data_IF_093160602481
#
_entry.id   IF_093160602481
#
_cell.length_a   1.000
_cell.length_b   1.000
_cell.length_c   1.000
_cell.angle_alpha   90.00
_cell.angle_beta   90.00
_cell.angle_gamma   90.00
#
_symmetry.space_group_name_H-M   'P 1'
#
loop_
_entity.id
_entity.type
_entity.pdbx_description
1 polymer ?
#
# COMPACT_ATOMS: atom_id res chain seq x y z
N UNK A 1 -11.25 13.32 -7.79
CA UNK A 1 -11.16 11.82 -7.51
C UNK A 1 -10.56 10.83 -6.36
N UNK A 2 -10.92 10.41 -5.60
CA UNK A 2 -9.77 9.11 -5.21
C UNK A 2 -10.27 7.89 -5.84
N UNK A 3 -9.43 7.36 -6.31
CA UNK A 3 -9.24 5.41 -6.59
C UNK A 3 -8.42 4.77 -5.38
N UNK A 4 -8.93 3.57 -4.97
CA UNK A 4 -8.39 2.86 -4.11
C UNK A 4 -8.56 1.33 -5.16
N UNK A 5 -7.77 0.72 -4.50
CA UNK A 5 -8.09 -0.88 -4.94
C UNK A 5 -6.93 -1.95 -4.60
N UNK A 6 -7.45 -3.58 -4.53
CA UNK A 6 -6.36 -4.58 -4.27
C UNK A 6 -6.35 -4.93 -5.40
N UNK A 7 -4.73 -5.43 -5.64
CA UNK A 7 -4.44 -6.25 -7.31
C UNK A 7 -3.90 -7.56 -6.26
N UNK A 8 -4.34 -9.12 -6.90
CA UNK A 8 -3.28 -10.07 -6.46
C UNK A 8 -2.24 -9.91 -7.54
N UNK A 9 -0.85 -10.13 -7.12
CA UNK A 9 -0.12 -10.87 -7.71
C UNK A 9 0.85 -11.47 -8.47
N UNK A 10 -0.01 -12.25 -7.17
CA UNK A 10 0.50 -14.20 -7.88
C UNK A 10 -0.86 -14.70 -7.38
N UNK A 11 -1.46 -15.15 -8.98
CA UNK A 11 -2.77 -15.53 -9.13
C UNK A 11 -2.53 -17.19 -9.08
N UNK A 12 -1.26 -17.68 -9.20
CA UNK A 12 -1.44 -19.13 -8.98
C UNK A 12 -1.18 -19.63 -7.31
N UNK A 13 -1.02 -19.23 -6.39
CA UNK A 13 -1.01 -19.05 -5.30
C UNK A 13 -1.48 -18.08 -4.17
N UNK A 14 -1.90 -17.07 -4.68
CA UNK A 14 -2.99 -16.18 -3.77
C UNK A 14 -1.63 -15.55 -3.04
N UNK A 15 -0.36 -15.77 -2.75
CA UNK A 15 0.25 -15.72 -1.60
C UNK A 15 0.50 -14.32 -1.75
N UNK A 16 0.00 -12.96 -2.34
CA UNK A 16 0.97 -11.76 -3.03
C UNK A 16 -0.01 -11.14 -3.55
N UNK A 17 -0.41 -10.03 -2.35
CA UNK A 17 -1.27 -8.91 -3.38
C UNK A 17 -0.53 -7.58 -2.75
N UNK A 18 -1.29 -6.63 -3.71
CA UNK A 18 -0.52 -4.79 -4.02
C UNK A 18 -1.80 -4.23 -3.33
N UNK A 19 -2.26 -3.93 -2.02
CA UNK A 19 -3.00 -2.68 -2.03
C UNK A 19 -2.66 -1.19 -2.12
N UNK A 20 -3.58 -0.34 -3.14
CA UNK A 20 -3.14 0.86 -3.90
C UNK A 20 -4.26 2.05 -3.69
N UNK A 21 -4.07 3.31 -3.37
CA UNK A 21 -4.48 4.07 -3.28
C UNK A 21 -3.86 5.45 -4.36
N UNK A 22 -4.57 6.21 -5.36
CA UNK A 22 -4.17 7.17 -5.87
C UNK A 22 -5.16 8.66 -5.40
N UNK A 23 -4.47 9.55 -5.37
CA UNK A 23 -5.50 10.66 -4.57
C UNK A 23 -4.44 12.08 -5.30
N UNK A 24 -5.17 13.19 -6.14
CA UNK A 24 -4.67 14.32 -6.98
C UNK A 24 -3.58 15.01 -5.76
N UNK A 25 -2.70 15.00 -6.79
CA UNK A 25 -1.44 16.30 -5.64
C UNK A 25 -1.60 17.12 -4.80
N UNK A 26 -3.18 18.14 -5.53
CA UNK A 26 -3.54 19.01 -4.11
C UNK A 26 -4.10 18.70 -2.88
N UNK A 27 -4.69 17.45 -2.87
CA UNK A 27 -4.95 16.86 -1.73
C UNK A 27 -3.60 16.09 -0.81
N UNK A 28 -2.85 16.07 -1.04
CA UNK A 28 -1.41 15.60 -0.77
C UNK A 28 0.13 16.53 -0.78
N UNK A 29 -0.19 17.22 -0.71
CA UNK A 29 0.66 18.42 -0.44
C UNK A 29 1.98 17.81 -0.12
N UNK A 30 2.53 17.35 0.97
CA UNK A 30 3.60 17.35 1.76
C UNK A 30 3.10 15.58 2.71
N UNK A 31 4.58 15.41 2.83
CA UNK A 31 4.79 14.52 4.17
C UNK A 31 3.78 14.28 5.28
N UNK A 32 3.37 15.04 5.52
CA UNK A 32 2.12 15.15 7.04
C UNK A 32 1.38 14.63 5.85
N UNK A 33 0.61 15.00 5.13
CA UNK A 33 -0.78 14.11 4.28
C UNK A 33 -0.27 12.71 4.06
N UNK A 34 0.71 12.80 3.66
CA UNK A 34 0.97 11.35 2.72
C UNK A 34 0.89 10.63 4.46
N UNK A 35 1.61 10.58 5.59
CA UNK A 35 1.45 10.04 6.44
C UNK A 35 0.19 9.57 7.15
N UNK A 36 -0.77 10.76 6.79
CA UNK A 36 -2.19 10.70 7.74
C UNK A 36 -3.03 9.70 6.14
N UNK A 37 -2.76 9.94 5.36
CA UNK A 37 -3.28 8.70 4.32
C UNK A 37 -2.66 7.13 4.62
N UNK A 38 -1.67 6.98 4.60
CA UNK A 38 -1.12 5.74 5.16
C UNK A 38 -1.56 5.04 6.27
N UNK A 39 -1.71 5.79 7.24
CA UNK A 39 -2.55 6.05 8.42
C UNK A 39 -3.61 5.35 8.32
N UNK A 40 -4.45 6.02 7.60
CA UNK A 40 -6.42 5.53 7.81
C UNK A 40 -6.27 4.85 6.43
N UNK A 41 -5.55 4.35 5.62
CA UNK A 41 -5.87 3.10 4.35
C UNK A 41 -4.72 2.39 3.94
N UNK A 42 -4.06 1.93 5.01
CA UNK A 42 -2.80 1.12 4.63
C UNK A 42 -2.89 0.38 6.23
N UNK A 43 -2.40 -0.64 6.18
CA UNK A 43 -1.59 -1.87 7.36
C UNK A 43 -0.84 -1.43 8.63
N UNK A 44 -0.88 -1.43 9.29
CA UNK A 44 0.67 -1.54 10.31
C UNK A 44 2.12 -2.20 9.73
N UNK A 45 2.81 -1.76 9.18
CA UNK A 45 4.07 -2.51 8.89
C UNK A 45 4.63 -3.78 9.49
N UNK A 46 4.80 -5.27 8.93
CA UNK A 46 5.40 -5.97 10.61
C UNK A 46 5.98 -7.05 9.28
N UNK A 47 6.91 -7.72 9.92
CA UNK A 47 7.91 -8.65 9.27
C UNK A 47 7.20 -10.17 9.31
N UNK A 48 7.63 -10.95 8.68
CA UNK A 48 6.69 -12.24 8.48
C UNK A 48 6.65 -13.11 10.04
N UNK A 49 5.37 -13.23 10.50
CA UNK A 49 4.99 -14.00 11.69
C UNK A 49 3.74 -14.50 11.63
N UNK A 50 3.82 -15.72 12.71
CA UNK A 50 2.96 -16.45 12.91
C UNK A 50 2.41 -17.60 11.91
N UNK A 51 2.16 -18.36 11.87
CA UNK A 51 1.62 -20.09 11.35
C UNK A 51 2.17 -19.70 9.60
N UNK A 52 1.48 -19.36 9.45
CA UNK A 52 1.44 -18.55 8.24
C UNK A 52 2.80 -17.83 6.99
N UNK A 53 3.14 -17.48 8.45
CA UNK A 53 4.68 -16.04 7.56
C UNK A 53 3.94 -15.24 7.25
N UNK A 54 2.77 -14.70 7.46
CA UNK A 54 2.33 -13.24 6.86
C UNK A 54 2.93 -12.05 6.73
N UNK A 55 3.17 -11.24 5.63
CA UNK A 55 3.84 -9.72 6.19
C UNK A 55 3.12 -8.80 5.56
N UNK A 56 3.50 -7.79 6.02
CA UNK A 56 2.95 -6.35 5.06
C UNK A 56 4.31 -5.22 5.07
N UNK A 57 4.45 -5.34 4.03
CA UNK A 57 5.67 -4.45 3.51
C UNK A 57 5.30 -2.52 3.59
N UNK A 58 6.39 -1.73 4.30
CA UNK A 58 6.07 0.10 4.25
C UNK A 58 5.23 0.40 2.88
N UNK A 59 5.04 1.58 3.11
CA UNK A 59 3.62 2.05 1.79
C UNK A 59 5.24 2.85 0.62
N UNK A 60 5.31 2.39 -0.17
CA UNK A 60 5.64 3.12 -1.57
C UNK A 60 5.32 4.17 -1.90
N UNK A 61 5.53 5.38 -1.83
CA UNK A 61 5.03 6.38 -2.48
C UNK A 61 5.66 7.15 -3.92
N UNK A 62 4.67 6.90 -4.52
CA UNK A 62 5.33 7.66 -5.62
C UNK A 62 4.22 9.05 -6.14
N UNK A 63 5.21 9.73 -6.43
CA UNK A 63 4.58 11.27 -6.98
C UNK A 63 4.75 11.69 -8.23
N UNK A 64 4.21 12.51 -8.84
CA UNK A 64 3.82 12.93 -10.16
C UNK A 64 3.50 14.48 -9.95
N UNK A 65 3.27 15.52 -10.98
CA UNK A 65 3.14 16.73 -10.69
C UNK A 65 1.70 16.57 -10.67
N UNK A 66 0.52 15.48 -10.50
CA UNK A 66 -1.21 16.23 -10.49
C UNK A 66 -1.51 15.35 -9.56
N UNK A 67 -0.83 13.69 -9.29
CA UNK A 67 -1.02 13.07 -8.66
C UNK A 67 0.04 12.49 -7.73
N UNK A 68 -0.58 11.60 -6.30
CA UNK A 68 0.00 10.74 -5.89
C UNK A 68 -0.21 9.12 -5.51
N UNK A 69 0.32 8.47 -5.73
CA UNK A 69 -0.11 7.11 -5.64
C UNK A 69 0.78 7.09 -4.35
N UNK A 70 -0.03 5.67 -3.92
CA UNK A 70 0.52 5.30 -2.29
C UNK A 70 0.37 3.73 -2.64
N UNK A 71 1.33 2.97 -2.35
CA UNK A 71 1.24 1.38 -2.79
C UNK A 71 1.75 0.57 -1.32
N UNK A 72 1.26 -0.76 -1.50
CA UNK A 72 1.27 -1.34 -0.12
C UNK A 72 1.39 -3.15 -0.36
N UNK A 73 2.51 -3.55 -0.24
CA UNK A 73 2.46 -5.10 -0.38
C UNK A 73 2.93 -6.26 0.66
N UNK A 74 1.56 -6.85 0.20
CA UNK A 74 1.45 -7.92 1.98
C UNK A 74 1.51 -9.36 1.28
N UNK A 75 2.19 -9.96 1.42
CA UNK A 75 1.63 -11.24 1.39
C UNK A 75 1.95 -12.94 2.57
N UNK A 76 2.35 -13.98 1.77
CA UNK A 76 2.42 -14.91 2.52
C UNK A 76 4.42 -15.23 2.45
N UNK A 77 5.26 -15.71 3.09
CA UNK A 77 6.47 -16.25 3.16
C UNK A 77 6.55 -17.66 2.72
N UNK A 78 7.10 -18.30 1.95
CA UNK A 78 7.24 -19.54 1.50
C UNK A 78 7.92 -20.39 3.38
#
# INVERSE_FOLDING_TARGET
>A
MKKRGVKVIDPVSDTLQVDWLVVPAEHCPDENSVARLVQRHFRQPHEPWGANRAYVREVIVRRTRRRVLLLQYSGLEP
#
